data_IF_611279538350
#
_entry.id   IF_611279538350
#
_cell.length_a   1.000
_cell.length_b   1.000
_cell.length_c   1.000
_cell.angle_alpha   90.00
_cell.angle_beta   90.00
_cell.angle_gamma   90.00
#
_symmetry.space_group_name_H-M   'P 1'
#
loop_
_entity.id
_entity.type
_entity.pdbx_description
1 polymer ?
#
# COMPACT_ATOMS: atom_id res chain seq x y z
N UNK A 1 67.20 45.92 -45.77
CA UNK A 1 67.47 45.12 -45.44
C UNK A 1 66.75 43.93 -45.88
N UNK A 2 67.17 42.68 -46.57
CA UNK A 2 66.61 41.86 -46.66
C UNK A 2 66.98 40.95 -45.24
N UNK A 3 65.92 40.39 -44.98
CA UNK A 3 65.66 38.84 -44.35
C UNK A 3 65.01 37.78 -44.32
N UNK A 4 65.41 36.38 -45.09
CA UNK A 4 64.54 35.23 -45.33
C UNK A 4 64.46 34.74 -43.90
N UNK A 5 63.45 33.93 -44.26
CA UNK A 5 63.20 32.23 -43.89
C UNK A 5 61.74 31.73 -43.25
N UNK A 6 61.68 30.44 -44.28
CA UNK A 6 61.25 29.86 -43.93
C UNK A 6 59.58 29.25 -43.74
N UNK A 7 59.05 28.58 -44.88
CA UNK A 7 57.56 27.72 -45.09
C UNK A 7 58.19 26.42 -44.28
N UNK A 8 56.64 25.72 -43.95
CA UNK A 8 56.48 24.66 -42.88
C UNK A 8 55.09 24.75 -43.28
N UNK A 9 54.21 23.96 -44.16
CA UNK A 9 53.06 23.33 -44.28
C UNK A 9 52.42 22.07 -42.93
N UNK A 10 51.25 22.97 -42.10
CA UNK A 10 50.57 22.16 -41.53
C UNK A 10 49.92 20.48 -41.86
N UNK A 11 50.39 19.47 -41.79
CA UNK A 11 49.86 18.47 -42.43
C UNK A 11 48.61 18.18 -41.41
N UNK A 12 47.23 17.89 -42.78
CA UNK A 12 46.21 17.47 -41.92
C UNK A 12 46.41 16.22 -41.49
N UNK A 13 46.24 15.69 -40.53
CA UNK A 13 46.31 14.71 -39.79
C UNK A 13 44.72 14.04 -39.83
N UNK A 14 44.53 13.11 -40.65
CA UNK A 14 42.94 11.83 -41.04
C UNK A 14 43.38 11.58 -39.31
N UNK A 15 42.18 11.91 -38.43
CA UNK A 15 41.93 10.98 -37.36
C UNK A 15 40.59 10.14 -37.73
N UNK A 16 41.11 9.17 -37.47
CA UNK A 16 40.14 8.09 -37.60
C UNK A 16 39.14 7.71 -36.74
N UNK A 17 37.78 8.59 -36.89
CA UNK A 17 36.99 8.41 -35.91
C UNK A 17 36.66 6.81 -35.96
N UNK A 18 36.98 6.26 -35.12
CA UNK A 18 36.67 5.01 -34.97
C UNK A 18 35.20 5.46 -33.70
N UNK A 19 34.38 4.77 -34.85
CA UNK A 19 32.63 4.83 -34.47
C UNK A 19 32.35 3.71 -33.52
N UNK A 20 32.19 4.33 -32.53
CA UNK A 20 31.63 3.46 -31.11
C UNK A 20 30.62 2.28 -31.55
N UNK A 21 30.66 0.98 -31.19
CA UNK A 21 29.64 -0.27 -31.41
C UNK A 21 28.63 0.08 -30.91
N UNK A 22 27.39 0.33 -30.69
CA UNK A 22 26.37 1.10 -29.65
C UNK A 22 25.69 -0.36 -29.72
N UNK A 23 26.34 -1.57 -29.61
CA UNK A 23 25.28 -2.99 -29.44
C UNK A 23 25.47 -3.20 -28.11
N UNK A 24 26.38 -2.81 -26.92
CA UNK A 24 26.21 -2.52 -25.53
C UNK A 24 25.54 -1.89 -24.79
N UNK A 25 25.46 -0.34 -25.68
CA UNK A 25 25.02 0.76 -24.63
C UNK A 25 23.70 0.49 -24.13
N UNK A 26 22.61 -0.41 -24.73
CA UNK A 26 21.35 -0.66 -24.16
C UNK A 26 21.55 -1.27 -22.82
N UNK A 27 22.28 -2.29 -22.48
CA UNK A 27 22.19 -2.72 -20.79
C UNK A 27 22.82 -2.17 -19.88
N UNK A 28 23.54 -1.18 -20.29
CA UNK A 28 24.54 -0.37 -19.46
C UNK A 28 23.53 1.57 -18.71
N UNK A 29 22.51 1.88 -20.17
CA UNK A 29 21.57 2.42 -19.61
C UNK A 29 20.36 2.06 -18.87
N UNK A 30 19.92 1.19 -18.92
CA UNK A 30 19.38 0.38 -18.08
C UNK A 30 19.70 0.04 -16.51
N UNK A 31 20.94 -0.32 -16.46
CA UNK A 31 21.46 -0.42 -15.57
C UNK A 31 21.70 1.17 -14.41
N UNK A 32 22.18 1.92 -14.88
CA UNK A 32 22.16 3.21 -15.05
C UNK A 32 20.38 4.41 -14.19
N UNK A 33 19.89 4.12 -15.09
CA UNK A 33 18.74 4.38 -14.31
C UNK A 33 17.62 3.69 -13.27
N UNK A 34 18.43 2.41 -13.48
CA UNK A 34 17.97 1.27 -12.15
C UNK A 34 18.91 1.82 -10.55
N UNK A 35 20.15 2.11 -11.08
CA UNK A 35 20.81 2.58 -10.05
C UNK A 35 20.37 4.10 -9.30
N UNK A 36 19.53 5.07 -10.36
CA UNK A 36 19.16 6.67 -10.49
C UNK A 36 18.14 6.72 -10.22
N UNK A 37 17.44 5.89 -10.62
CA UNK A 37 15.63 6.01 -10.29
C UNK A 37 14.85 5.05 -9.38
N UNK A 38 15.68 3.88 -9.56
CA UNK A 38 15.43 2.41 -8.73
C UNK A 38 13.71 1.67 -9.54
N UNK A 39 13.61 2.42 -10.90
CA UNK A 39 12.30 2.09 -11.72
C UNK A 39 12.81 0.73 -12.58
N UNK A 40 14.05 0.14 -12.65
CA UNK A 40 14.21 -1.31 -13.21
C UNK A 40 13.71 -2.24 -12.32
N UNK A 41 12.72 -2.37 -11.70
CA UNK A 41 12.41 -4.12 -11.03
C UNK A 41 10.76 -3.67 -11.18
N UNK A 42 9.97 -2.69 -12.03
CA UNK A 42 8.99 -2.38 -11.71
C UNK A 42 8.16 -3.43 -13.08
N UNK A 43 7.95 -5.13 -13.36
CA UNK A 43 7.01 -5.76 -14.06
C UNK A 43 5.82 -4.66 -13.31
N UNK A 44 4.91 -4.77 -13.83
CA UNK A 44 3.30 -3.86 -13.16
C UNK A 44 2.62 -5.11 -12.88
N UNK A 45 2.15 -4.76 -11.54
CA UNK A 45 1.72 -6.01 -10.47
C UNK A 45 0.21 -5.87 -11.52
N UNK A 46 -0.05 -7.22 -11.74
CA UNK A 46 -1.40 -7.40 -12.42
C UNK A 46 -2.35 -6.48 -11.90
N UNK A 47 -3.05 -5.78 -12.75
CA UNK A 47 -3.83 -4.39 -12.59
C UNK A 47 -5.04 -4.81 -11.27
N UNK A 48 -5.48 -6.23 -11.44
CA UNK A 48 -6.09 -6.40 -10.73
C UNK A 48 -5.83 -6.29 -8.96
N UNK A 49 -4.99 -6.57 -8.94
CA UNK A 49 -3.93 -7.01 -7.49
C UNK A 49 -4.06 -5.42 -7.59
N UNK A 50 -3.18 -4.26 -7.63
CA UNK A 50 -3.15 -3.30 -7.70
C UNK A 50 -4.18 -2.54 -7.29
N UNK A 51 -5.70 -2.53 -7.83
CA UNK A 51 -6.55 -2.18 -8.09
C UNK A 51 -6.99 -2.52 -6.55
N UNK A 52 -6.95 -4.19 -6.06
CA UNK A 52 -7.27 -4.19 -4.35
C UNK A 52 -6.46 -3.65 -3.41
N UNK A 53 -5.09 -3.63 -4.17
CA UNK A 53 -4.24 -3.20 -2.79
C UNK A 53 -5.24 -1.10 -2.31
N UNK A 54 -5.14 -0.76 -3.40
CA UNK A 54 -5.87 0.45 -3.65
C UNK A 54 -7.18 0.55 -2.89
N UNK A 55 -8.04 -0.20 -3.02
CA UNK A 55 -9.01 -0.25 -1.87
C UNK A 55 -8.95 -1.06 -0.73
N UNK A 56 -8.09 -2.08 -0.51
CA UNK A 56 -7.45 -2.19 1.30
C UNK A 56 -6.97 -1.06 1.73
N UNK A 57 -6.18 -0.07 0.92
CA UNK A 57 -5.59 0.62 1.43
C UNK A 57 -6.09 2.03 1.79
N UNK A 58 -7.49 2.16 1.11
CA UNK A 58 -8.66 2.94 1.25
C UNK A 58 -9.24 2.75 2.71
N UNK A 59 -9.58 1.51 2.71
CA UNK A 59 -10.44 0.66 3.66
C UNK A 59 -9.54 1.10 5.17
N UNK A 60 -8.30 0.83 4.66
CA UNK A 60 -7.71 0.42 6.12
C UNK A 60 -7.60 2.25 6.69
N UNK A 61 -7.11 2.96 5.91
CA UNK A 61 -7.17 4.61 6.32
C UNK A 61 -8.59 5.30 6.97
N UNK A 62 -9.64 4.56 6.31
CA UNK A 62 -11.24 4.98 6.68
C UNK A 62 -11.17 4.06 8.25
N UNK A 63 -11.13 2.97 8.47
CA UNK A 63 -10.77 2.59 9.61
C UNK A 63 -10.26 3.18 10.99
N UNK A 64 -9.05 3.59 10.11
CA UNK A 64 -7.91 4.09 11.36
C UNK A 64 -8.49 5.92 11.09
N UNK A 65 -8.73 6.61 10.48
CA UNK A 65 -9.65 7.71 11.18
C UNK A 65 -10.96 7.78 11.79
N UNK A 66 -11.77 7.02 11.42
CA UNK A 66 -13.08 6.60 12.23
C UNK A 66 -12.37 6.33 13.65
N UNK A 67 -11.56 5.16 13.70
CA UNK A 67 -11.29 4.67 15.21
C UNK A 67 -10.57 6.00 16.32
N UNK A 68 -10.05 6.90 15.51
CA UNK A 68 -9.05 8.03 16.27
C UNK A 68 -10.45 9.01 16.94
N UNK A 69 -11.55 9.36 15.76
CA UNK A 69 -12.60 10.29 16.15
C UNK A 69 -13.03 9.99 16.66
N UNK A 70 -13.71 8.46 17.19
CA UNK A 70 -14.47 7.69 18.10
C UNK A 70 -13.47 7.26 19.29
N UNK A 71 -12.47 7.26 19.72
CA UNK A 71 -11.72 7.05 20.61
C UNK A 71 -11.98 7.75 21.74
N UNK A 72 -12.65 8.99 22.28
CA UNK A 72 -13.13 9.17 23.70
C UNK A 72 -14.60 10.30 23.16
N UNK A 73 -15.63 9.76 23.81
CA UNK A 73 -15.82 8.74 24.25
C UNK A 73 -15.41 7.62 23.45
N UNK A 74 -15.29 6.38 24.23
CA UNK A 74 -14.60 5.25 23.30
C UNK A 74 -16.44 4.80 22.89
N UNK A 75 -16.17 4.77 21.09
CA UNK A 75 -17.68 4.28 20.75
C UNK A 75 -16.79 3.58 18.94
N UNK A 76 -15.94 2.98 18.86
CA UNK A 76 -15.17 2.36 17.81
C UNK A 76 -16.27 1.12 17.36
N UNK A 77 -16.73 0.53 18.28
CA UNK A 77 -17.54 -0.68 18.22
C UNK A 77 -18.32 -0.39 16.85
N UNK A 78 -19.00 0.38 17.45
CA UNK A 78 -20.67 1.01 16.95
C UNK A 78 -20.20 1.64 16.08
N UNK A 79 -19.66 2.84 15.65
CA UNK A 79 -19.35 4.10 14.35
C UNK A 79 -18.40 3.36 13.26
N UNK A 80 -17.96 2.45 13.67
CA UNK A 80 -16.63 2.19 12.66
C UNK A 80 -16.51 0.57 12.20
N UNK A 81 -17.95 -0.15 12.31
CA UNK A 81 -18.02 -0.99 11.96
C UNK A 81 -18.31 -1.57 10.32
N UNK A 82 -18.78 -0.62 9.76
CA UNK A 82 -18.57 -1.10 8.38
C UNK A 82 -17.34 -0.58 7.99
N UNK A 83 -16.37 0.38 8.20
CA UNK A 83 -14.61 0.45 7.75
C UNK A 83 -14.30 -1.11 8.17
N UNK A 84 -14.47 -1.56 9.80
CA UNK A 84 -14.14 -2.39 10.05
C UNK A 84 -14.22 -3.81 8.71
N UNK A 85 -15.14 -3.91 8.53
CA UNK A 85 -16.01 -5.13 7.30
C UNK A 85 -15.40 -4.67 6.23
N UNK A 86 -15.50 -3.75 5.47
CA UNK A 86 -14.51 -3.50 4.10
C UNK A 86 -13.02 -3.32 4.20
N UNK A 87 -12.49 -3.65 5.57
CA UNK A 87 -11.13 -3.62 5.62
C UNK A 87 -10.90 -4.65 5.55
N UNK A 88 -11.50 -5.90 6.45
CA UNK A 88 -11.52 -6.70 6.17
C UNK A 88 -11.87 -8.00 5.25
N UNK A 89 -12.74 -7.37 4.89
CA UNK A 89 -13.05 -8.52 3.45
C UNK A 89 -12.12 -8.28 2.71
N UNK A 90 -11.64 -6.82 2.25
CA UNK A 90 -10.78 -6.42 1.35
C UNK A 90 -9.60 -7.23 1.09
N UNK A 91 -9.29 -7.15 2.69
CA UNK A 91 -7.59 -8.14 2.60
C UNK A 91 -7.68 -9.37 2.57
N UNK A 92 -9.02 -10.63 2.79
CA UNK A 92 -9.68 -11.51 2.42
C UNK A 92 -9.50 -11.83 0.64
N UNK A 93 -9.85 -10.46 0.38
CA UNK A 93 -10.00 -10.42 -1.45
C UNK A 93 -8.19 -10.73 -2.04
N UNK A 94 -7.53 -9.64 -0.82
CA UNK A 94 -6.16 -9.84 -1.32
C UNK A 94 -5.38 -10.70 -1.87
N UNK A 95 -5.92 -12.04 -0.20
CA UNK A 95 -5.19 -12.96 0.29
C UNK A 95 -5.49 -13.94 -0.84
N UNK A 96 -6.76 -13.84 -1.55
CA UNK A 96 -7.30 -15.42 -2.11
C UNK A 96 -7.47 -15.19 -3.57
N UNK A 97 -7.54 -13.94 -3.96
CA UNK A 97 -7.41 -13.62 -5.28
C UNK A 97 -5.45 -13.70 -6.35
N UNK A 98 -6.35 -14.89 -7.48
CA UNK A 98 -5.34 -15.10 -8.42
C UNK A 98 -5.80 -14.40 -9.96
N UNK A 99 -4.84 -13.75 -10.64
CA UNK A 99 -5.26 -13.04 -12.06
C UNK A 99 -4.15 -14.42 -12.66
N UNK A 100 -4.26 -15.03 -13.87
CA UNK A 100 -3.52 -15.38 -15.00
C UNK A 100 -2.29 -16.14 -14.02
N UNK A 101 -2.98 -17.43 -13.10
CA UNK A 101 -1.91 -17.94 -12.20
C UNK A 101 -0.78 -17.22 -11.06
N UNK A 102 -0.99 -15.73 -11.09
CA UNK A 102 -0.24 -15.46 -9.93
C UNK A 102 -1.11 -14.60 -9.33
N UNK A 103 -0.82 -14.86 -7.55
CA UNK A 103 -1.73 -14.47 -6.43
C UNK A 103 -1.13 -13.20 -5.81
N UNK A 104 -2.19 -12.68 -6.11
CA UNK A 104 -1.75 -11.30 -5.30
C UNK A 104 -1.20 -11.25 -4.24
N UNK A 105 -1.57 -12.48 -3.29
CA UNK A 105 -0.66 -12.78 -1.81
C UNK A 105 0.66 -12.59 -2.00
N UNK A 106 1.22 -13.35 -2.96
CA UNK A 106 2.42 -14.01 -3.15
C UNK A 106 2.87 -12.81 -4.17
N UNK A 107 2.61 -11.23 -4.21
CA UNK A 107 2.90 -9.83 -4.73
C UNK A 107 3.43 -9.21 -3.56
N UNK A 108 2.23 -9.28 -3.06
CA UNK A 108 2.44 -8.08 -1.78
C UNK A 108 2.66 -8.45 -0.57
N UNK A 109 1.95 -9.61 0.20
CA UNK A 109 2.28 -10.03 1.45
C UNK A 109 3.79 -10.83 1.63
N UNK A 110 4.64 -10.21 2.74
CA UNK A 110 5.82 -10.61 3.02
C UNK A 110 6.85 -10.63 2.40
N UNK A 111 6.77 -10.07 1.16
CA UNK A 111 7.82 -9.82 -0.11
C UNK A 111 8.90 -8.74 0.32
N UNK A 112 8.99 -8.07 1.06
CA UNK A 112 9.97 -7.39 2.06
C UNK A 112 10.05 -7.38 3.36
N UNK A 113 10.87 -6.88 4.46
CA UNK A 113 11.12 -7.12 5.72
C UNK A 113 10.21 -6.59 6.12
N UNK A 114 9.80 -5.42 5.46
CA UNK A 114 8.98 -4.59 6.77
C UNK A 114 7.37 -5.12 6.74
N UNK A 115 6.74 -5.88 5.99
CA UNK A 115 5.39 -6.23 5.29
C UNK A 115 4.55 -5.50 5.70
N UNK A 116 4.69 -3.75 5.45
CA UNK A 116 3.85 -2.67 5.77
C UNK A 116 2.15 -3.05 5.82
N UNK A 117 1.84 -3.76 4.58
CA UNK A 117 0.55 -4.46 4.81
C UNK A 117 -0.32 -5.31 5.66
N UNK A 118 1.11 -6.15 5.95
CA UNK A 118 0.25 -7.19 7.32
C UNK A 118 0.44 -6.46 8.68
N UNK A 119 1.47 -5.61 8.85
CA UNK A 119 1.41 -4.63 9.79
C UNK A 119 0.51 -3.58 10.13
N UNK A 120 0.19 -3.07 8.97
CA UNK A 120 -1.20 -2.58 9.07
C UNK A 120 -2.81 -3.37 9.20
N UNK A 121 -2.45 -4.41 8.80
CA UNK A 121 -3.66 -5.81 9.15
C UNK A 121 -3.65 -5.54 10.60
N UNK A 122 -2.79 -6.27 11.03
CA UNK A 122 -2.62 -6.45 12.30
C UNK A 122 -2.90 -5.66 13.49
N UNK A 123 -2.69 -4.42 13.07
CA UNK A 123 -2.58 -3.28 14.22
C UNK A 123 -4.43 -2.98 13.71
N UNK A 124 -5.10 -3.08 13.11
CA UNK A 124 -6.21 -3.01 12.98
C UNK A 124 -6.95 -3.87 13.37
N UNK A 125 -6.77 -4.73 13.54
CA UNK A 125 -7.11 -6.12 14.10
C UNK A 125 -6.89 -6.25 15.29
N UNK A 126 -6.16 -6.05 15.97
CA UNK A 126 -5.36 -5.98 17.36
C UNK A 126 -6.17 -4.66 18.23
N UNK A 127 -6.58 -3.42 17.48
CA UNK A 127 -7.60 -2.44 18.19
C UNK A 127 -8.79 -3.11 17.80
N UNK A 128 -9.37 -3.59 17.09
CA UNK A 128 -10.63 -3.82 17.00
C UNK A 128 -11.36 -5.34 18.08
N UNK A 129 -9.92 -6.50 18.50
CA UNK A 129 -9.93 -7.43 19.51
C UNK A 129 -9.88 -6.93 20.81
N UNK A 130 -8.88 -5.81 20.97
CA UNK A 130 -8.75 -5.20 22.50
C UNK A 130 -9.95 -4.66 22.77
N UNK A 131 -10.28 -4.11 21.79
CA UNK A 131 -12.07 -3.65 22.26
C UNK A 131 -13.27 -4.50 22.26
N UNK A 132 -13.10 -5.81 22.24
CA UNK A 132 -13.84 -6.82 22.13
C UNK A 132 -15.08 -6.62 21.20
N UNK A 133 -14.99 -6.19 20.23
CA UNK A 133 -16.27 -5.63 19.47
C UNK A 133 -17.00 -6.61 18.85
N UNK A 134 -16.38 -7.54 18.61
CA UNK A 134 -17.14 -8.99 17.89
C UNK A 134 -18.25 -9.53 19.21
N UNK A 135 -17.52 -9.04 20.34
CA UNK A 135 -18.96 -9.39 21.26
C UNK A 135 -20.08 -8.30 21.16
N UNK A 136 -19.96 -7.41 20.59
CA UNK A 136 -21.09 -6.52 20.24
C UNK A 136 -22.16 -6.86 19.40
N UNK A 137 -21.72 -7.77 18.30
CA UNK A 137 -22.84 -8.48 17.35
C UNK A 137 -23.00 -9.81 17.21
N UNK A 138 -23.97 -9.99 16.35
CA UNK A 138 -24.37 -11.56 16.23
C UNK A 138 -23.97 -11.12 14.96
N UNK A 139 -23.27 -12.88 14.37
CA UNK A 139 -22.32 -12.70 13.56
C UNK A 139 -23.05 -14.35 12.64
N UNK A 140 -24.21 -14.24 13.17
CA UNK A 140 -25.26 -15.71 12.22
C UNK A 140 -25.45 -15.51 10.80
N UNK A 141 -25.53 -14.65 10.53
CA UNK A 141 -25.95 -14.07 8.84
C UNK A 141 -25.16 -13.24 8.16
N UNK A 142 -23.56 -13.89 8.81
CA UNK A 142 -22.44 -13.10 8.12
C UNK A 142 -22.29 -11.16 8.49
N UNK A 143 -23.38 -11.11 8.44
CA UNK A 143 -23.28 -9.60 8.41
C UNK A 143 -23.39 -9.55 10.29
N UNK A 144 -22.74 -8.17 10.27
CA UNK A 144 -23.19 -7.67 11.96
C UNK A 144 -24.41 -6.97 12.29
N UNK A 145 -24.73 -7.74 13.00
CA UNK A 145 -26.50 -7.21 13.81
C UNK A 145 -26.02 -7.12 14.77
N UNK A 146 -26.62 -5.97 16.21
CA UNK A 146 -26.26 -5.30 17.15
C UNK A 146 -26.87 -6.79 18.04
N UNK A 147 -26.19 -7.62 19.19
CA UNK A 147 -26.71 -8.68 20.20
C UNK A 147 -27.17 -7.68 21.12
N UNK A 148 -28.44 -8.60 21.40
CA UNK A 148 -29.22 -8.09 22.51
C UNK A 148 -28.87 -7.64 23.89
N UNK A 149 -27.96 -8.21 24.05
CA UNK A 149 -26.92 -7.84 25.35
C UNK A 149 -26.54 -6.12 25.27
N UNK A 150 -26.36 -5.97 23.69
CA UNK A 150 -25.39 -4.78 23.61
C UNK A 150 -26.58 -3.62 23.52
N UNK A 151 -27.82 -4.06 22.97
CA UNK A 151 -29.01 -3.05 22.70
C UNK A 151 -29.78 -2.51 24.11
N UNK A 152 -29.27 -4.25 25.01
CA UNK A 152 -29.79 -3.88 26.28
C UNK A 152 -29.00 -2.76 27.38
N UNK A 153 -27.89 -2.96 27.16
CA UNK A 153 -26.71 -2.48 27.52
C UNK A 153 -26.96 -0.33 27.55
N UNK A 154 -27.24 -0.36 26.08
CA UNK A 154 -27.41 0.77 25.53
C UNK A 154 -28.84 1.77 25.89
N UNK A 155 -29.40 0.79 26.62
CA UNK A 155 -30.65 1.46 26.97
C UNK A 155 -30.61 1.69 28.30
N UNK A 156 -30.35 0.86 28.90
CA UNK A 156 -29.76 1.36 30.57
C UNK A 156 -28.60 2.40 30.54
N UNK A 157 -27.43 2.54 29.84
CA UNK A 157 -26.93 3.30 29.92
C UNK A 157 -27.21 5.09 29.15
N UNK A 158 -28.25 4.75 28.21
CA UNK A 158 -29.23 6.52 27.99
C UNK A 158 -29.65 6.67 29.26
N UNK A 159 -30.58 5.60 29.62
CA UNK A 159 -31.75 5.56 30.57
C UNK A 159 -30.78 6.77 31.96
N UNK A 160 -29.65 5.96 32.48
CA UNK A 160 -28.57 6.44 33.31
C UNK A 160 -28.24 7.84 32.84
N UNK A 161 -27.79 7.98 31.68
CA UNK A 161 -26.78 9.73 31.58
C UNK A 161 -28.62 10.18 31.47
N UNK A 162 -29.61 10.20 30.65
CA UNK A 162 -31.19 10.80 31.17
C UNK A 162 -31.05 11.81 32.68
N UNK A 163 -30.84 10.46 33.40
CA UNK A 163 -31.12 10.41 34.71
C UNK A 163 -30.09 11.50 35.40
N UNK A 164 -29.22 12.13 35.09
CA UNK A 164 -27.97 12.51 35.95
C UNK A 164 -27.76 13.87 35.08
N UNK A 165 -27.67 13.85 33.87
CA UNK A 165 -27.84 15.04 33.36
C UNK A 165 -29.18 16.03 33.20
#
# INVERSE_FOLDING_TARGET
>A
MKSYYWVFPFLLLHINLLKADTSTDESLHANLLLLKTGIGYMVPFPEKCSEILSDYADYASNFTKCSILHARPIRICKNCIEHYMSFHDKYHELLTTVVNGTSCKSVFISRDRLDAILEYHDNIMGIWEKGHCNACYDWKTGQPVLSNETIHFNELFNQTIDCIM
#
